data_IF_287614952893
#
_entry.id   IF_287614952893
#
_cell.length_a   1.000
_cell.length_b   1.000
_cell.length_c   1.000
_cell.angle_alpha   90.00
_cell.angle_beta   90.00
_cell.angle_gamma   90.00
#
_symmetry.space_group_name_H-M   'P 1'
#
loop_
_entity.id
_entity.type
_entity.pdbx_description
1 polymer ?
#
# COMPACT_ATOMS: atom_id res chain seq x y z
N UNK A 1 -14.07 37.80 -1.22
CA UNK A 1 -13.90 36.66 -1.85
C UNK A 1 -12.98 35.56 -1.64
N UNK A 2 -13.78 34.60 -1.97
CA UNK A 2 -13.22 33.45 -0.79
C UNK A 2 -13.06 32.42 -1.85
N UNK A 3 -12.34 31.43 -1.36
CA UNK A 3 -11.56 30.35 -1.73
C UNK A 3 -12.31 29.09 -2.20
N UNK A 4 -14.16 29.46 -2.04
CA UNK A 4 -14.62 28.62 -1.66
C UNK A 4 -15.59 27.67 -2.94
N UNK A 5 -14.66 28.58 -4.28
CA UNK A 5 -15.67 28.17 -5.53
C UNK A 5 -15.04 27.07 -6.71
N UNK A 6 -14.00 26.55 -6.03
CA UNK A 6 -13.16 25.40 -6.76
C UNK A 6 -12.75 23.88 -6.50
N UNK A 7 -13.87 23.38 -5.85
CA UNK A 7 -14.37 21.79 -5.52
C UNK A 7 -15.11 21.84 -6.58
N UNK A 8 -14.82 21.11 -7.63
CA UNK A 8 -15.33 20.45 -8.61
C UNK A 8 -16.42 19.09 -8.27
N UNK A 9 -17.68 18.87 -7.65
CA UNK A 9 -18.28 17.79 -6.71
C UNK A 9 -17.57 16.17 -7.97
N UNK A 10 -16.81 16.23 -8.14
CA UNK A 10 -16.29 15.09 -9.59
C UNK A 10 -15.81 13.96 -8.36
N UNK A 11 -14.88 14.36 -7.63
CA UNK A 11 -14.28 13.40 -6.59
C UNK A 11 -15.36 12.37 -5.72
N UNK A 12 -16.82 12.13 -5.99
CA UNK A 12 -17.93 11.95 -5.46
C UNK A 12 -18.20 10.51 -6.42
N UNK A 13 -17.05 9.27 -6.36
CA UNK A 13 -17.02 8.42 -7.41
C UNK A 13 -18.58 7.23 -7.13
N UNK A 14 -19.24 7.46 -8.14
CA UNK A 14 -20.83 7.20 -8.45
C UNK A 14 -20.37 5.71 -8.89
N UNK A 15 -21.19 4.54 -8.61
CA UNK A 15 -21.16 3.42 -8.85
C UNK A 15 -22.48 3.35 -10.51
N UNK A 16 -22.12 3.17 -11.88
CA UNK A 16 -22.98 3.27 -12.75
C UNK A 16 -24.13 2.29 -12.38
N UNK A 17 -25.40 2.90 -12.67
CA UNK A 17 -26.21 1.40 -12.56
C UNK A 17 -26.69 1.50 -10.89
N UNK A 18 -26.20 1.62 -9.71
CA UNK A 18 -27.05 1.81 -8.78
C UNK A 18 -27.13 3.16 -8.02
N UNK A 19 -28.86 3.37 -7.33
CA UNK A 19 -29.07 4.17 -6.60
C UNK A 19 -27.95 4.87 -5.36
N UNK A 20 -27.81 6.23 -5.43
CA UNK A 20 -26.58 7.27 -4.73
C UNK A 20 -27.14 6.50 -2.87
N UNK A 21 -26.35 6.32 -2.17
CA UNK A 21 -26.73 6.18 -1.08
C UNK A 21 -26.70 4.22 -0.45
N UNK A 22 -27.88 4.02 0.38
CA UNK A 22 -28.05 2.25 0.82
C UNK A 22 -27.82 1.43 0.13
N UNK A 23 -28.31 1.51 -1.36
CA UNK A 23 -27.86 0.75 -2.27
C UNK A 23 -26.31 0.61 -2.51
N UNK A 24 -25.12 1.53 -2.97
CA UNK A 24 -24.10 1.94 -3.62
C UNK A 24 -23.53 1.41 -2.30
N UNK A 25 -23.57 1.71 -0.45
CA UNK A 25 -22.76 0.87 0.48
C UNK A 25 -22.77 -0.35 0.64
N UNK A 26 -23.80 -1.31 0.46
CA UNK A 26 -24.13 -2.68 0.18
C UNK A 26 -23.68 -3.13 -1.31
N UNK A 27 -23.48 -2.44 -2.00
CA UNK A 27 -22.34 -3.11 -3.26
C UNK A 27 -21.10 -2.78 -3.18
N UNK A 28 -20.61 -1.91 -2.11
CA UNK A 28 -19.44 -1.52 -1.99
C UNK A 28 -18.93 -2.28 -0.86
N UNK A 29 -19.36 -2.79 0.35
CA UNK A 29 -19.57 -3.74 1.31
C UNK A 29 -19.12 -5.07 0.56
N UNK A 30 -19.82 -5.47 -0.08
CA UNK A 30 -19.72 -6.85 -0.99
C UNK A 30 -18.45 -6.78 -1.47
N UNK A 31 -18.25 -5.83 -2.17
CA UNK A 31 -16.59 -5.99 -3.21
C UNK A 31 -15.41 -6.20 -1.89
N UNK A 32 -15.63 -5.04 -0.65
CA UNK A 32 -14.71 -4.83 0.00
C UNK A 32 -14.76 -6.02 1.04
N UNK A 33 -15.42 -6.49 1.79
CA UNK A 33 -15.51 -7.63 2.31
C UNK A 33 -14.79 -9.06 1.13
N UNK A 34 -15.29 -9.59 0.14
CA UNK A 34 -14.59 -10.56 -0.93
C UNK A 34 -13.36 -10.29 -0.98
N UNK A 35 -12.78 -8.82 -1.45
CA UNK A 35 -11.82 -8.78 -1.62
C UNK A 35 -10.65 -8.47 0.00
N UNK A 36 -11.21 -8.60 1.19
CA UNK A 36 -10.35 -8.35 2.42
C UNK A 36 -10.44 -9.47 3.05
N UNK A 37 -11.25 -10.67 2.92
CA UNK A 37 -11.20 -11.90 3.04
C UNK A 37 -9.51 -12.82 3.27
N UNK A 38 -9.32 -12.89 1.41
CA UNK A 38 -8.11 -13.46 1.77
C UNK A 38 -6.64 -12.75 2.20
N UNK A 39 -6.74 -11.45 2.30
CA UNK A 39 -5.35 -10.33 2.58
C UNK A 39 -5.21 -10.77 4.04
N UNK A 40 -5.76 -11.09 5.39
CA UNK A 40 -4.75 -11.25 6.37
C UNK A 40 -4.10 -12.82 6.32
N UNK A 41 -4.52 -13.64 5.15
CA UNK A 41 -4.55 -14.65 5.57
C UNK A 41 -2.55 -14.99 4.72
N UNK A 42 -2.63 -13.62 3.32
CA UNK A 42 -1.80 -13.33 2.81
C UNK A 42 -0.67 -12.16 3.58
N UNK A 43 -0.94 -11.62 3.79
CA UNK A 43 -0.14 -10.41 5.53
C UNK A 43 0.05 -10.86 6.49
N UNK A 44 -0.42 -12.31 6.90
CA UNK A 44 0.22 -12.90 8.06
C UNK A 44 1.22 -13.71 7.52
N UNK A 45 1.44 -14.42 6.61
CA UNK A 45 2.10 -15.28 5.86
C UNK A 45 3.52 -14.46 5.57
N UNK A 46 3.74 -13.15 5.19
CA UNK A 46 4.50 -12.42 4.74
C UNK A 46 5.45 -11.72 6.08
N UNK A 47 4.07 -11.99 7.06
CA UNK A 47 4.80 -11.26 7.90
C UNK A 47 5.57 -11.84 9.12
N UNK A 48 5.36 -13.53 8.60
CA UNK A 48 6.56 -14.51 9.46
C UNK A 48 7.52 -14.78 9.27
N UNK A 49 7.98 -14.04 7.33
CA UNK A 49 9.15 -14.06 6.99
C UNK A 49 10.45 -13.15 7.87
N UNK A 50 10.31 -12.41 8.37
CA UNK A 50 11.30 -11.34 9.14
C UNK A 50 11.44 -11.79 10.48
N UNK A 51 10.41 -12.62 11.57
CA UNK A 51 10.71 -13.27 12.48
C UNK A 51 11.41 -14.55 12.15
N UNK A 52 10.66 -15.34 11.25
CA UNK A 52 11.44 -16.58 11.05
C UNK A 52 13.52 -16.26 10.60
N UNK A 53 13.62 -15.33 9.97
CA UNK A 53 14.82 -15.00 9.32
C UNK A 53 15.86 -14.99 10.66
N UNK A 54 14.80 -13.71 11.47
CA UNK A 54 15.66 -13.36 12.67
C UNK A 54 16.32 -14.09 13.71
N UNK A 55 14.95 -15.82 13.87
CA UNK A 55 15.11 -16.80 14.54
C UNK A 55 16.24 -17.87 13.57
N UNK A 56 16.27 -17.75 12.83
CA UNK A 56 17.15 -19.11 11.99
C UNK A 56 18.80 -18.35 12.01
N UNK A 57 19.23 -17.10 12.16
CA UNK A 57 20.49 -15.85 11.70
C UNK A 57 21.18 -16.29 13.36
N UNK A 58 20.25 -16.55 14.78
CA UNK A 58 21.02 -17.35 15.76
C UNK A 58 21.64 -15.80 16.38
N UNK A 59 20.74 -14.94 15.89
CA UNK A 59 21.38 -13.37 16.49
C UNK A 59 21.62 -12.57 17.91
N UNK A 60 20.78 -13.44 18.87
CA UNK A 60 20.47 -13.14 19.94
C UNK A 60 21.77 -13.13 21.01
N UNK A 61 22.81 -12.83 20.47
CA UNK A 61 24.03 -13.63 21.25
C UNK A 61 24.99 -12.48 20.61
N UNK A 62 25.17 -12.24 19.45
CA UNK A 62 26.52 -11.25 18.90
C UNK A 62 25.79 -9.76 18.66
N UNK A 63 24.62 -10.11 18.06
CA UNK A 63 24.29 -8.47 17.41
C UNK A 63 23.42 -7.70 18.74
N UNK A 64 23.95 -6.08 19.02
CA UNK A 64 23.42 -5.41 19.94
C UNK A 64 21.87 -5.09 19.34
N UNK A 65 21.61 -5.27 18.12
CA UNK A 65 20.59 -4.61 17.30
C UNK A 65 19.83 -5.66 16.24
N UNK A 66 19.81 -6.87 16.91
CA UNK A 66 19.57 -7.84 15.70
C UNK A 66 18.04 -7.98 15.03
N UNK A 67 16.93 -7.26 16.03
CA UNK A 67 15.46 -6.93 15.11
C UNK A 67 15.24 -5.71 14.79
N UNK A 68 16.02 -4.40 15.35
CA UNK A 68 15.64 -3.39 15.09
C UNK A 68 16.53 -3.09 13.55
N UNK A 69 17.87 -3.57 13.57
CA UNK A 69 18.37 -3.21 12.34
C UNK A 69 17.99 -4.07 10.73
N UNK A 70 17.77 -4.91 11.14
CA UNK A 70 16.65 -6.06 10.16
C UNK A 70 15.26 -5.13 9.60
N UNK A 71 14.50 -4.63 10.58
CA UNK A 71 12.90 -3.65 9.93
C UNK A 71 13.84 -2.56 9.51
N UNK A 72 14.62 -1.63 10.30
CA UNK A 72 15.23 -0.54 9.21
C UNK A 72 16.06 -0.78 7.67
N UNK A 73 16.54 -1.99 7.67
CA UNK A 73 17.11 -2.34 6.65
C UNK A 73 15.82 -2.34 5.37
N UNK A 74 15.03 -3.95 5.76
CA UNK A 74 13.99 -3.93 5.26
C UNK A 74 13.08 -2.46 4.47
N UNK A 75 12.70 -1.66 5.78
CA UNK A 75 12.12 -0.04 5.32
C UNK A 75 12.74 0.51 4.38
N UNK A 76 14.20 0.79 4.77
CA UNK A 76 14.80 1.76 3.89
C UNK A 76 15.49 1.42 2.56
N UNK A 77 15.20 -0.13 1.92
CA UNK A 77 15.62 -0.67 0.85
C UNK A 77 13.83 -1.05 -0.09
N UNK A 78 12.87 -1.07 0.71
CA UNK A 78 12.14 -0.80 0.06
C UNK A 78 11.37 0.86 -0.50
N UNK A 79 11.70 1.76 0.63
CA UNK A 79 11.75 3.38 0.13
C UNK A 79 12.73 3.59 -1.10
N UNK A 80 14.03 2.86 -0.48
CA UNK A 80 15.13 3.40 -2.10
C UNK A 80 14.05 3.02 -3.22
N UNK A 81 14.03 1.16 -3.30
CA UNK A 81 13.39 0.74 -4.58
C UNK A 81 12.20 1.70 -4.92
N UNK A 82 11.23 2.11 -4.26
CA UNK A 82 10.10 3.52 -4.64
C UNK A 82 10.31 4.00 -4.74
N UNK A 83 11.99 4.75 -4.84
CA UNK A 83 12.50 6.21 -5.02
C UNK A 83 13.15 6.13 -6.42
N UNK A 84 13.62 4.78 -6.97
CA UNK A 84 13.97 4.47 -7.94
C UNK A 84 12.93 4.27 -9.09
N UNK A 85 11.88 3.42 -8.85
CA UNK A 85 10.84 3.35 -9.45
C UNK A 85 10.27 5.18 -9.91
N UNK A 86 9.56 5.93 -8.86
CA UNK A 86 9.54 7.29 -9.18
C UNK A 86 10.33 8.23 -10.05
N UNK A 87 11.74 7.69 -10.28
CA UNK A 87 12.77 8.25 -11.49
C UNK A 87 12.46 7.84 -12.68
N UNK A 88 11.92 6.32 -12.63
CA UNK A 88 11.87 5.97 -13.94
C UNK A 88 10.42 5.99 -14.65
N UNK A 89 9.34 5.70 -13.62
CA UNK A 89 7.89 6.49 -14.27
C UNK A 89 8.18 8.02 -14.77
N UNK A 90 8.67 8.94 -14.07
CA UNK A 90 9.05 10.46 -14.87
C UNK A 90 9.95 10.28 -16.33
N UNK A 91 10.93 9.67 -16.26
CA UNK A 91 11.74 9.19 -17.43
C UNK A 91 10.97 8.30 -18.61
N UNK A 92 10.08 7.56 -17.94
CA UNK A 92 8.66 7.23 -19.07
C UNK A 92 7.80 8.08 -19.40
N UNK A 93 7.14 9.38 -18.73
CA UNK A 93 6.13 10.38 -19.02
C UNK A 93 7.01 11.02 -20.55
N UNK A 94 8.24 10.84 -20.43
CA UNK A 94 9.10 11.86 -22.15
C UNK A 94 9.20 11.27 -23.08
N UNK A 95 8.13 9.73 -23.03
CA UNK A 95 8.46 9.23 -24.21
C UNK A 95 7.19 9.01 -24.92
N UNK A 96 6.19 9.19 -24.28
CA UNK A 96 4.49 9.52 -25.08
C UNK A 96 4.12 10.34 -25.60
N UNK A 97 4.74 11.63 -25.72
CA UNK A 97 4.44 13.02 -26.48
C UNK A 97 5.37 13.30 -27.45
N UNK A 98 5.50 13.00 -28.25
CA UNK A 98 5.85 13.34 -29.67
C UNK A 98 5.07 12.31 -30.53
#
# INVERSE_FOLDING_TARGET
>A
MSMAERRSPEDGGFIPGIRVGRPTAEYLSYVLNRITWPRPLYLGLIALVPTMALVGFGASQNFPFGGTGILIIVGVGLETVKQIESQLQQRNYEGFLR
#
